data_IF_759398411515
#
_entry.id   IF_759398411515
#
_cell.length_a   1.000
_cell.length_b   1.000
_cell.length_c   1.000
_cell.angle_alpha   90.00
_cell.angle_beta   90.00
_cell.angle_gamma   90.00
#
_symmetry.space_group_name_H-M   'P 1'
#
loop_
_entity.id
_entity.type
_entity.pdbx_description
1 polymer ?
#
# COMPACT_ATOMS: atom_id res chain seq x y z
N UNK A 1 -3.30 4.88 18.58
CA UNK A 1 -4.59 4.67 18.14
C UNK A 1 -4.54 4.86 16.52
N UNK A 2 -3.69 4.65 15.27
CA UNK A 2 -4.41 4.51 14.33
C UNK A 2 -5.50 4.17 13.77
N UNK A 3 -5.77 4.88 13.02
CA UNK A 3 -7.25 4.04 12.37
C UNK A 3 -6.82 2.94 11.23
N UNK A 4 -7.52 1.56 11.55
CA UNK A 4 -7.28 1.01 10.37
C UNK A 4 -7.87 1.11 9.00
N UNK A 5 -7.29 1.34 7.88
CA UNK A 5 -7.93 1.72 6.69
C UNK A 5 -8.35 0.13 5.97
N UNK A 6 -9.20 0.07 4.92
CA UNK A 6 -9.65 -0.77 4.14
C UNK A 6 -9.71 -0.27 2.86
N UNK A 7 -9.27 -1.28 1.45
CA UNK A 7 -9.24 -0.54 0.53
C UNK A 7 -10.06 -1.73 -0.19
N UNK A 8 -11.53 -1.07 -0.55
CA UNK A 8 -12.64 -1.74 -1.05
C UNK A 8 -12.61 -1.90 -2.67
N UNK A 9 -11.85 -3.46 -3.25
CA UNK A 9 -11.98 -3.56 -5.01
C UNK A 9 -12.83 -4.47 -5.08
N UNK A 10 -13.89 -4.16 -6.49
CA UNK A 10 -14.76 -5.06 -7.05
C UNK A 10 -15.18 -4.25 -8.36
N UNK A 11 -16.11 -4.93 -9.24
CA UNK A 11 -16.68 -4.27 -10.11
C UNK A 11 -17.96 -3.22 -9.56
N UNK A 12 -18.33 -1.90 -10.16
CA UNK A 12 -19.05 -1.18 -9.56
C UNK A 12 -20.79 -1.37 -9.93
N UNK A 13 -21.18 -1.68 -11.04
CA UNK A 13 -22.64 -1.37 -11.61
C UNK A 13 -23.38 -2.13 -10.83
N UNK A 14 -22.89 -3.56 -11.03
CA UNK A 14 -23.64 -4.76 -10.29
C UNK A 14 -23.28 -5.15 -8.89
N UNK A 15 -22.65 -4.62 -8.44
CA UNK A 15 -22.17 -4.21 -6.50
C UNK A 15 -22.55 -3.10 -5.99
N UNK A 16 -23.06 -2.41 -6.63
CA UNK A 16 -23.36 -1.02 -5.92
C UNK A 16 -23.63 -1.30 -4.63
N UNK A 17 -24.86 -2.11 -4.07
CA UNK A 17 -25.91 -1.93 -2.96
C UNK A 17 -24.43 -2.90 -1.95
N UNK A 18 -24.15 -3.95 -2.43
CA UNK A 18 -22.80 -4.69 -1.63
C UNK A 18 -21.70 -4.19 -1.26
N UNK A 19 -21.26 -3.15 -1.92
CA UNK A 19 -20.09 -1.95 -1.84
C UNK A 19 -20.46 -1.38 -0.65
N UNK A 20 -21.77 -0.47 -0.89
CA UNK A 20 -22.19 0.22 0.30
C UNK A 20 -22.41 -0.46 1.79
N UNK A 21 -23.01 -1.74 1.59
CA UNK A 21 -23.45 -2.45 2.89
C UNK A 21 -21.98 -3.10 3.28
N UNK A 22 -21.11 -3.30 2.79
CA UNK A 22 -19.93 -3.47 3.37
C UNK A 22 -18.81 -2.21 3.99
N UNK A 23 -18.93 -1.37 3.08
CA UNK A 23 -18.42 0.18 3.91
C UNK A 23 -19.03 0.46 5.35
N UNK A 24 -20.18 0.65 4.70
CA UNK A 24 -21.05 0.77 6.49
C UNK A 24 -20.38 -0.47 7.53
N UNK A 25 -20.47 -1.67 7.26
CA UNK A 25 -20.41 -2.23 7.94
C UNK A 25 -19.00 -2.11 8.73
N UNK A 26 -17.88 -1.60 7.52
CA UNK A 26 -16.78 -1.91 8.01
C UNK A 26 -16.73 -0.56 9.12
N UNK A 27 -17.16 0.87 8.76
CA UNK A 27 -17.12 1.90 9.15
C UNK A 27 -17.62 1.70 10.77
N UNK A 28 -18.22 0.95 10.79
CA UNK A 28 -18.83 0.63 12.33
C UNK A 28 -18.18 0.01 13.03
N UNK A 29 -16.81 -0.75 12.64
CA UNK A 29 -15.77 -1.24 13.77
C UNK A 29 -14.72 -0.40 13.47
N UNK A 30 -15.41 1.56 13.14
CA UNK A 30 -13.98 2.71 13.14
C UNK A 30 -13.15 2.00 12.03
N UNK A 31 -13.04 1.20 11.07
CA UNK A 31 -12.38 0.98 9.58
C UNK A 31 -12.57 2.25 8.68
N UNK A 32 -11.61 2.75 8.50
CA UNK A 32 -11.61 3.88 7.01
C UNK A 32 -11.84 2.92 5.88
N UNK A 33 -12.60 3.25 4.95
CA UNK A 33 -13.08 2.39 3.83
C UNK A 33 -12.71 3.29 2.89
N UNK A 34 -11.21 2.86 1.82
CA UNK A 34 -10.65 3.75 0.95
C UNK A 34 -11.61 2.92 -0.39
N UNK A 35 -11.99 3.42 -1.07
CA UNK A 35 -12.70 2.88 -2.33
C UNK A 35 -12.90 4.24 -4.14
N UNK A 36 -13.26 3.64 -4.67
CA UNK A 36 -13.05 4.35 -6.22
C UNK A 36 -14.15 5.57 -5.89
N UNK A 37 -15.06 5.52 -5.37
CA UNK A 37 -16.24 6.43 -5.24
C UNK A 37 -16.72 7.63 -4.09
N UNK A 38 -15.37 7.60 -3.49
CA UNK A 38 -14.82 8.51 -2.69
C UNK A 38 -13.76 9.65 -2.76
N UNK A 39 -12.83 8.98 -4.14
CA UNK A 39 -11.94 9.92 -4.77
C UNK A 39 -12.64 11.61 -5.02
N UNK A 40 -11.57 11.70 -5.23
CA UNK A 40 -11.64 13.46 -5.35
C UNK A 40 -11.40 13.48 -6.70
N UNK A 41 -11.75 14.50 -7.76
CA UNK A 41 -11.20 15.11 -8.56
C UNK A 41 -9.60 15.13 -8.44
N UNK A 42 -8.91 14.20 -9.66
CA UNK A 42 -7.31 13.97 -9.81
C UNK A 42 -7.05 13.93 -11.25
N UNK A 43 -5.83 14.58 -11.56
CA UNK A 43 -5.63 14.41 -12.95
C UNK A 43 -5.38 13.17 -13.26
N UNK A 44 -4.44 12.51 -12.34
CA UNK A 44 -4.12 10.63 -12.96
C UNK A 44 -5.51 9.94 -12.72
N UNK A 45 -4.62 8.89 -14.11
CA UNK A 45 -5.61 7.71 -14.38
C UNK A 45 -6.02 7.33 -13.02
N UNK A 46 -7.50 6.61 -13.02
CA UNK A 46 -8.25 5.82 -11.68
C UNK A 46 -6.89 4.71 -10.99
N UNK A 47 -6.59 3.96 -12.50
CA UNK A 47 -5.99 2.94 -11.93
C UNK A 47 -4.58 3.37 -10.77
N UNK A 48 -3.62 4.53 -11.20
CA UNK A 48 -2.68 5.45 -10.52
C UNK A 48 -3.28 5.61 -8.88
N UNK A 49 -4.48 6.16 -9.27
CA UNK A 49 -5.03 6.41 -7.82
C UNK A 49 -5.46 5.22 -6.95
N UNK A 50 -5.28 4.12 -7.78
CA UNK A 50 -5.93 3.04 -6.57
C UNK A 50 -4.81 2.00 -6.21
N UNK A 51 -4.08 2.03 -6.99
CA UNK A 51 -2.50 1.43 -6.80
C UNK A 51 -1.90 2.20 -5.77
N UNK A 52 -1.87 3.64 -5.45
CA UNK A 52 -1.43 4.49 -4.26
C UNK A 52 -2.42 3.85 -3.02
N UNK A 53 -3.65 3.82 -2.89
CA UNK A 53 -4.90 3.63 -1.62
C UNK A 53 -4.77 2.49 -1.58
N UNK A 54 -4.47 1.18 -2.66
CA UNK A 54 -3.65 -0.05 -2.01
C UNK A 54 -2.64 0.24 -0.83
N UNK A 55 -1.40 0.59 -1.43
CA UNK A 55 0.03 0.82 -1.10
C UNK A 55 -0.20 1.27 0.30
N UNK A 56 -1.35 2.09 0.44
CA UNK A 56 -1.19 2.94 1.83
C UNK A 56 -2.09 2.17 2.57
N UNK A 57 -3.25 1.68 2.39
CA UNK A 57 -4.31 0.45 3.09
C UNK A 57 -3.67 -0.37 4.05
N UNK A 58 -4.24 -0.85 5.13
CA UNK A 58 -4.18 -2.03 6.15
C UNK A 58 -4.51 -3.28 6.07
N UNK A 59 -5.49 -3.40 5.23
CA UNK A 59 -6.47 -4.36 4.65
C UNK A 59 -7.05 -4.22 3.11
N UNK A 60 -6.67 -5.20 2.17
CA UNK A 60 -7.53 -5.64 0.80
C UNK A 60 -8.52 -6.18 0.79
N UNK A 61 -9.47 -6.05 0.68
CA UNK A 61 -10.51 -6.78 0.20
C UNK A 61 -11.24 -6.45 -1.16
N UNK A 62 -11.18 -7.92 -1.76
CA UNK A 62 -11.95 -8.18 -3.54
C UNK A 62 -13.50 -8.91 -3.09
N UNK A 63 -14.48 -8.08 -3.74
CA UNK A 63 -15.32 -8.41 -3.93
C UNK A 63 -15.73 -9.25 -5.83
N UNK A 64 -16.45 -10.15 -6.17
CA UNK A 64 -15.81 -11.05 -7.14
C UNK A 64 -17.27 -11.31 -7.41
N UNK A 65 -18.08 -11.43 -8.31
CA UNK A 65 -19.69 -12.06 -9.03
C UNK A 65 -19.30 -12.17 -10.47
N UNK A 66 -20.52 -12.08 -11.61
CA UNK A 66 -20.81 -12.03 -12.16
C UNK A 66 -19.48 -11.45 -13.79
N UNK A 67 -19.20 -10.01 -13.05
CA UNK A 67 -18.23 -9.40 -14.41
C UNK A 67 -17.11 -9.31 -14.18
N UNK A 68 -15.68 -9.20 -14.93
CA UNK A 68 -14.98 -9.51 -15.12
C UNK A 68 -14.34 -7.90 -14.73
N UNK A 69 -14.89 -7.28 -14.92
CA UNK A 69 -14.64 -5.59 -14.60
C UNK A 69 -14.30 -5.30 -16.16
N UNK A 70 -13.68 -3.50 -16.16
CA UNK A 70 -13.11 -2.77 -17.23
C UNK A 70 -11.65 -3.55 -17.61
N UNK A 71 -11.59 -3.68 -18.69
CA UNK A 71 -9.99 -4.03 -19.43
C UNK A 71 -9.66 -2.42 -19.46
N UNK A 72 -8.25 -2.58 -19.47
CA UNK A 72 -7.51 -1.46 -19.52
C UNK A 72 -7.61 -1.39 -20.79
N UNK A 73 -7.11 -0.78 -21.72
CA UNK A 73 -6.93 -0.24 -23.48
C UNK A 73 -5.53 -0.92 -23.79
N UNK A 74 -5.20 -1.79 -24.78
CA UNK A 74 -3.74 -2.70 -24.48
C UNK A 74 -3.25 -3.62 -23.41
N UNK A 75 -4.49 -3.86 -22.06
CA UNK A 75 -4.24 -5.14 -21.68
C UNK A 75 -4.91 -6.11 -21.64
N UNK A 76 -4.76 -6.91 -21.17
CA UNK A 76 -5.24 -8.18 -20.83
C UNK A 76 -6.69 -7.88 -19.27
N UNK A 77 -5.82 -7.77 -18.65
CA UNK A 77 -6.39 -7.57 -17.06
C UNK A 77 -7.18 -7.05 -16.99
N UNK A 78 -8.21 -7.13 -16.03
CA UNK A 78 -9.25 -5.95 -15.31
C UNK A 78 -8.62 -5.15 -14.34
N UNK A 79 -9.13 -3.88 -14.25
CA UNK A 79 -8.69 -3.41 -13.07
C UNK A 79 -8.71 -4.08 -11.91
N UNK A 80 -9.86 -4.49 -11.77
CA UNK A 80 -9.99 -4.77 -10.30
C UNK A 80 -9.13 -6.26 -9.89
N UNK A 81 -8.45 -7.03 -11.55
CA UNK A 81 -7.85 -7.68 -11.30
C UNK A 81 -6.30 -7.42 -11.24
N UNK A 82 -5.83 -6.26 -11.75
CA UNK A 82 -4.60 -5.58 -11.16
C UNK A 82 -4.40 -4.95 -9.67
N UNK A 83 -5.41 -4.62 -9.01
CA UNK A 83 -5.28 -3.92 -7.75
C UNK A 83 -5.25 -5.25 -6.83
N UNK A 84 -5.51 -6.83 -7.04
CA UNK A 84 -5.54 -7.68 -6.67
C UNK A 84 -4.21 -8.05 -6.49
N UNK A 85 -3.70 -7.77 -7.83
CA UNK A 85 -1.85 -8.33 -7.67
C UNK A 85 -1.15 -7.45 -7.24
N UNK A 86 -1.84 -6.48 -7.41
CA UNK A 86 -0.77 -4.98 -6.72
C UNK A 86 -0.65 -5.14 -5.32
N UNK A 87 -2.12 -5.37 -4.65
CA UNK A 87 -2.21 -5.77 -2.98
C UNK A 87 -1.09 -6.86 -2.86
N UNK A 88 -0.86 -7.92 -3.43
CA UNK A 88 -0.06 -9.16 -3.52
C UNK A 88 1.45 -9.39 -3.71
N UNK A 89 1.45 -8.12 -4.44
CA UNK A 89 2.96 -7.60 -4.70
C UNK A 89 3.39 -6.83 -3.40
N UNK A 90 2.30 -6.07 -2.68
CA UNK A 90 2.71 -5.46 -1.60
C UNK A 90 2.81 -6.29 -0.29
N UNK A 91 2.37 -7.29 -0.21
CA UNK A 91 1.86 -8.34 0.73
C UNK A 91 1.05 -7.94 2.22
N UNK A 92 -0.26 -7.43 1.29
CA UNK A 92 -1.16 -6.72 2.20
C UNK A 92 -2.13 -8.11 2.59
N UNK A 93 -2.49 -7.88 3.72
CA UNK A 93 -3.53 -8.76 4.21
C UNK A 93 -4.83 -8.96 3.18
N UNK A 94 -5.55 -10.21 2.65
CA UNK A 94 -5.84 -9.87 1.49
C UNK A 94 -7.35 -10.74 1.90
N UNK A 95 -8.43 -10.41 1.91
CA UNK A 95 -9.84 -11.15 1.77
C UNK A 95 -10.31 -11.02 0.38
N UNK A 96 -10.75 -12.20 0.02
CA UNK A 96 -11.66 -12.01 -0.83
C UNK A 96 -12.87 -12.68 -1.11
N UNK A 97 -14.06 -12.39 -1.41
CA UNK A 97 -15.07 -12.97 -1.51
C UNK A 97 -15.88 -12.80 -2.86
N UNK A 98 -16.87 -14.43 -2.92
CA UNK A 98 -17.20 -14.57 -4.42
C UNK A 98 -19.08 -14.87 -4.01
N UNK A 99 -19.55 -14.61 -5.07
CA UNK A 99 -20.88 -14.36 -4.89
C UNK A 99 -20.98 -16.06 -5.19
N UNK A 100 -22.46 -17.04 -4.51
CA UNK A 100 -22.31 -18.03 -4.67
C UNK A 100 -23.05 -18.51 -6.22
N UNK A 101 -22.67 -19.55 -7.35
CA UNK A 101 -23.16 -19.99 -7.58
C UNK A 101 -24.41 -20.21 -8.11
N UNK A 102 -25.32 -20.55 -7.54
CA UNK A 102 -26.27 -20.97 -7.29
C UNK A 102 -27.53 -19.57 -7.22
N UNK A 103 -26.59 -18.14 -6.28
CA UNK A 103 -27.64 -17.01 -6.31
C UNK A 103 -28.18 -16.32 -7.45
N UNK A 104 -29.79 -16.23 -7.41
CA UNK A 104 -29.81 -15.77 -8.82
C UNK A 104 -29.15 -13.72 -8.90
N UNK A 105 -28.54 -13.94 -10.36
CA UNK A 105 -28.28 -12.63 -10.58
C UNK A 105 -28.63 -12.08 -11.72
N UNK A 106 -28.99 -10.73 -12.05
CA UNK A 106 -29.42 -10.09 -13.35
C UNK A 106 -28.62 -10.55 -14.64
N UNK A 107 -29.53 -11.10 -15.48
CA UNK A 107 -28.55 -11.22 -16.93
C UNK A 107 -27.48 -11.00 -17.09
N UNK A 108 -27.99 -9.23 -17.23
CA UNK A 108 -27.15 -8.28 -17.71
C UNK A 108 -25.92 -7.71 -17.37
N UNK A 109 -25.74 -8.50 -16.07
CA UNK A 109 -24.69 -8.54 -15.40
C UNK A 109 -23.95 -9.77 -15.17
N UNK A 110 -23.75 -10.05 -15.79
CA UNK A 110 -23.43 -11.66 -16.42
C UNK A 110 -22.25 -11.27 -17.86
N UNK A 111 -21.13 -11.36 -17.51
CA UNK A 111 -20.30 -11.49 -18.73
C UNK A 111 -20.13 -12.78 -19.60
N UNK A 112 -20.27 -12.55 -21.11
CA UNK A 112 -20.34 -13.63 -21.29
C UNK A 112 -18.56 -13.76 -22.52
N UNK A 113 -18.45 -14.03 -23.38
CA UNK A 113 -17.41 -14.43 -24.26
C UNK A 113 -15.75 -14.53 -23.64
N UNK A 114 -15.02 -13.49 -23.93
CA UNK A 114 -13.55 -13.37 -23.22
C UNK A 114 -13.35 -12.57 -21.84
N UNK A 115 -14.39 -11.79 -21.42
CA UNK A 115 -14.61 -11.61 -20.16
C UNK A 115 -14.57 -12.69 -19.47
N UNK A 116 -15.81 -13.60 -19.48
CA UNK A 116 -16.00 -14.51 -18.69
C UNK A 116 -14.92 -15.59 -18.10
N UNK A 117 -14.50 -16.18 -19.75
CA UNK A 117 -12.95 -16.90 -20.01
C UNK A 117 -12.05 -16.30 -18.78
N UNK A 118 -11.91 -14.82 -18.68
CA UNK A 118 -11.07 -14.13 -17.62
C UNK A 118 -11.25 -14.25 -16.37
N UNK A 119 -12.56 -13.91 -16.36
CA UNK A 119 -13.20 -13.53 -14.88
C UNK A 119 -13.02 -15.42 -14.19
N UNK A 120 -13.50 -16.40 -15.18
CA UNK A 120 -13.12 -17.65 -14.65
C UNK A 120 -11.85 -18.08 -14.16
N UNK A 121 -10.77 -17.45 -15.07
CA UNK A 121 -9.41 -17.84 -14.64
C UNK A 121 -8.76 -17.53 -13.28
N UNK A 122 -9.31 -15.77 -13.12
CA UNK A 122 -9.60 -15.20 -11.86
C UNK A 122 -9.81 -15.83 -10.79
N UNK A 123 -10.86 -16.12 -10.56
CA UNK A 123 -11.73 -17.08 -9.63
C UNK A 123 -11.42 -17.96 -9.42
N UNK A 124 -10.57 -18.83 -10.44
CA UNK A 124 -9.67 -20.12 -9.72
C UNK A 124 -8.30 -19.44 -9.48
N UNK A 125 -7.64 -18.62 -9.54
CA UNK A 125 -6.57 -17.81 -9.31
C UNK A 125 -6.28 -17.34 -7.38
N UNK A 126 -7.67 -17.21 -7.40
CA UNK A 126 -8.06 -16.48 -6.23
C UNK A 126 -8.44 -18.10 -5.26
N UNK A 127 -9.14 -18.80 -6.22
CA UNK A 127 -9.35 -20.62 -4.95
C UNK A 127 -8.05 -21.31 -4.79
N UNK A 128 -7.26 -21.08 -5.64
CA UNK A 128 -5.75 -21.96 -5.76
C UNK A 128 -5.01 -21.43 -4.57
N UNK A 129 -4.80 -20.18 -4.46
CA UNK A 129 -3.57 -19.14 -3.39
C UNK A 129 -4.30 -18.66 -2.37
N UNK A 130 -5.49 -18.75 -1.84
CA UNK A 130 -5.94 -18.57 -0.53
C UNK A 130 -7.44 -19.15 -0.27
N UNK A 131 -8.02 -19.28 1.15
CA UNK A 131 -9.08 -19.28 1.44
C UNK A 131 -10.31 -17.81 1.30
N UNK A 132 -11.36 -18.26 -0.07
CA UNK A 132 -12.33 -17.23 0.23
C UNK A 132 -13.16 -17.35 1.11
N UNK A 133 -14.23 -16.00 0.73
CA UNK A 133 -15.40 -16.22 1.29
C UNK A 133 -16.24 -16.47 0.21
N UNK A 134 -17.80 -16.57 0.77
CA UNK A 134 -18.84 -16.44 -0.20
C UNK A 134 -19.56 -15.49 0.53
N UNK A 135 -20.73 -15.32 -0.49
CA UNK A 135 -21.73 -14.23 -0.55
C UNK A 135 -22.76 -14.58 -1.64
N UNK A 136 -24.25 -14.11 -1.03
CA UNK A 136 -24.95 -13.95 -1.94
C UNK A 136 -26.14 -12.56 -1.65
N UNK A 137 -26.29 -12.30 -0.49
CA UNK A 137 -26.99 -11.15 -0.38
C UNK A 137 -25.56 -9.41 0.22
N UNK A 138 -26.29 -8.62 0.06
CA UNK A 138 -25.03 -7.27 0.70
C UNK A 138 -25.08 -7.55 1.64
N UNK A 139 -26.09 -7.95 2.80
CA UNK A 139 -26.26 -8.39 4.04
C UNK A 139 -25.26 -9.39 4.34
N UNK A 140 -25.53 -10.12 3.31
CA UNK A 140 -24.86 -11.69 4.06
C UNK A 140 -23.09 -11.21 3.81
N UNK A 141 -22.62 -10.41 2.65
CA UNK A 141 -21.39 -10.26 2.36
C UNK A 141 -21.04 -9.36 3.32
N UNK A 142 -22.28 -8.15 4.38
CA UNK A 142 -21.36 -7.67 4.81
C UNK A 142 -20.93 -8.40 6.28
N UNK A 143 -21.79 -8.97 6.75
CA UNK A 143 -21.54 -10.05 7.95
C UNK A 143 -20.31 -10.82 7.82
N UNK A 144 -19.92 -11.26 6.50
CA UNK A 144 -19.14 -11.77 5.96
C UNK A 144 -17.45 -11.06 5.81
N UNK A 145 -17.54 -10.28 5.75
CA UNK A 145 -16.12 -9.09 5.46
C UNK A 145 -16.47 -9.10 7.15
N UNK A 146 -17.48 -8.58 8.08
CA UNK A 146 -17.06 -8.24 9.27
C UNK A 146 -16.50 -9.00 10.26
N UNK A 147 -17.10 -10.20 9.79
CA UNK A 147 -16.62 -11.69 10.68
C UNK A 147 -14.87 -11.85 10.24
N UNK A 148 -14.38 -11.84 9.04
CA UNK A 148 -13.42 -11.95 8.42
C UNK A 148 -12.37 -11.32 9.22
N UNK A 149 -12.70 -9.94 8.78
CA UNK A 149 -12.11 -8.37 9.42
C UNK A 149 -11.52 -8.34 10.91
N UNK A 150 -12.58 -8.91 11.82
CA UNK A 150 -12.92 -9.12 12.62
C UNK A 150 -11.92 -9.97 13.24
N UNK A 151 -11.96 -10.82 12.90
CA UNK A 151 -11.26 -12.46 13.31
C UNK A 151 -9.59 -11.96 13.08
N UNK A 152 -9.16 -11.00 11.83
CA UNK A 152 -8.07 -11.17 11.69
C UNK A 152 -7.54 -9.97 12.55
N UNK A 153 -7.93 -8.94 12.87
CA UNK A 153 -7.70 -7.81 14.05
C UNK A 153 -7.67 -7.98 15.33
N UNK A 154 -8.69 -9.75 15.47
CA UNK A 154 -8.91 -10.27 17.23
C UNK A 154 -7.91 -11.31 17.42
N UNK A 155 -7.31 -12.26 16.18
CA UNK A 155 -6.42 -12.83 16.52
C UNK A 155 -5.28 -12.56 16.65
N UNK A 156 -4.53 -11.38 16.57
CA UNK A 156 -3.41 -10.53 17.14
C UNK A 156 -2.25 -10.84 15.77
N UNK A 157 -2.69 -11.51 14.30
CA UNK A 157 -2.08 -11.02 13.07
C UNK A 157 -2.10 -9.46 12.91
N UNK A 158 -3.42 -9.31 13.38
CA UNK A 158 -3.18 -7.42 13.33
C UNK A 158 -2.52 -7.12 14.57
N UNK A 159 -1.44 -6.64 15.14
CA UNK A 159 -0.75 -5.68 15.42
C UNK A 159 -1.18 -4.26 15.29
N UNK A 160 -2.57 -3.79 15.46
CA UNK A 160 -2.70 -2.27 15.41
C UNK A 160 -1.05 -1.75 15.67
N UNK A 161 -0.39 -1.32 14.88
CA UNK A 161 1.26 -0.45 14.98
C UNK A 161 0.72 -0.61 16.52
N UNK A 162 1.86 -0.87 16.81
CA UNK A 162 2.28 -0.24 18.18
C UNK A 162 2.52 1.06 18.47
N UNK A 163 2.18 1.85 18.80
CA UNK A 163 1.46 3.47 18.55
C UNK A 163 2.80 3.94 19.13
N UNK A 164 4.22 3.03 19.58
CA UNK A 164 5.67 3.91 19.37
C UNK A 164 6.25 3.63 18.29
N UNK A 165 6.29 5.24 17.55
CA UNK A 165 7.09 5.36 16.69
C UNK A 165 8.73 4.66 17.10
N UNK A 166 9.33 4.29 16.82
CA UNK A 166 10.78 3.56 16.92
C UNK A 166 11.81 4.31 15.57
N UNK A 167 12.83 5.34 16.63
CA UNK A 167 13.40 6.25 15.14
C UNK A 167 14.59 5.54 15.06
N UNK A 168 15.40 4.59 14.61
CA UNK A 168 16.47 4.25 13.98
C UNK A 168 17.20 4.34 12.92
N UNK A 169 18.53 4.23 13.24
CA UNK A 169 19.31 4.32 12.01
C UNK A 169 19.83 2.32 11.10
N UNK A 170 19.60 3.21 10.45
CA UNK A 170 19.92 1.66 9.31
C UNK A 170 21.74 1.36 9.52
N UNK A 171 21.63 0.22 10.05
CA UNK A 171 23.32 -0.22 9.97
C UNK A 171 23.49 -1.05 8.89
N UNK A 172 22.38 -2.30 8.51
CA UNK A 172 23.14 -2.51 7.25
C UNK A 172 22.14 -2.71 6.16
N UNK A 173 23.29 -2.40 4.91
CA UNK A 173 22.28 -2.47 3.68
C UNK A 173 21.85 -3.55 3.35
N UNK A 174 21.60 -4.94 4.34
CA UNK A 174 20.60 -5.78 3.70
C UNK A 174 19.45 -5.92 4.42
N UNK A 175 19.22 -4.43 5.09
CA UNK A 175 17.77 -4.11 6.72
C UNK A 175 16.67 -4.46 5.45
N UNK A 176 15.53 -4.86 5.81
CA UNK A 176 13.93 -5.31 5.35
C UNK A 176 13.73 -3.67 5.15
N UNK A 177 14.11 -2.86 6.35
CA UNK A 177 13.47 -1.72 6.87
C UNK A 177 13.82 -0.69 5.40
N UNK A 178 15.35 -0.81 4.92
CA UNK A 178 15.83 0.21 4.00
C UNK A 178 15.22 0.35 2.68
N UNK A 179 14.75 -1.28 2.45
CA UNK A 179 14.40 -1.66 1.28
C UNK A 179 12.77 -0.73 1.37
N UNK A 180 11.87 -0.92 2.12
CA UNK A 180 10.92 -0.24 2.30
C UNK A 180 10.96 1.12 2.36
N UNK A 181 11.90 2.20 3.07
CA UNK A 181 12.31 3.17 3.18
C UNK A 181 12.57 3.88 1.36
N UNK A 182 13.71 3.23 0.64
CA UNK A 182 13.87 3.47 -0.95
C UNK A 182 12.39 3.19 -1.64
N UNK A 183 11.61 1.83 -1.29
CA UNK A 183 9.99 2.25 -1.86
C UNK A 183 9.39 3.57 -1.78
N UNK A 184 9.05 3.58 -0.21
CA UNK A 184 8.99 5.34 0.07
C UNK A 184 9.74 6.09 -0.88
N UNK A 185 11.31 6.18 -1.17
CA UNK A 185 11.57 7.16 -2.16
C UNK A 185 11.45 7.44 -3.11
N UNK A 186 11.29 6.24 -3.93
CA UNK A 186 10.72 6.29 -5.09
C UNK A 186 9.41 6.74 -5.42
N UNK A 187 8.64 6.32 -4.80
CA UNK A 187 7.25 6.66 -4.71
C UNK A 187 7.21 8.18 -3.93
N UNK A 188 7.74 8.89 -3.32
CA UNK A 188 7.66 10.04 -2.73
C UNK A 188 8.33 11.62 -3.57
N UNK A 189 9.60 11.08 -4.00
CA UNK A 189 10.39 11.97 -4.67
C UNK A 189 10.29 12.00 -5.59
N UNK A 190 10.43 13.10 -6.98
CA UNK A 190 10.47 12.99 -8.30
C UNK A 190 11.98 12.23 -8.47
N UNK A 191 11.96 12.05 -9.59
CA UNK A 191 13.07 11.43 -10.47
C UNK A 191 14.26 11.74 -10.46
N UNK A 192 14.25 13.32 -10.54
CA UNK A 192 15.06 14.59 -11.17
C UNK A 192 15.64 14.95 -9.69
N UNK A 193 14.74 14.68 -8.63
CA UNK A 193 15.52 15.40 -7.74
C UNK A 193 15.84 14.09 -6.59
N UNK A 194 15.82 12.87 -6.69
CA UNK A 194 16.51 11.97 -5.96
C UNK A 194 17.48 11.56 -6.51
N UNK A 195 18.32 10.68 -5.34
CA UNK A 195 19.46 9.85 -5.88
C UNK A 195 18.83 8.53 -6.20
N UNK A 196 20.03 7.91 -7.17
CA UNK A 196 19.56 6.27 -7.66
C UNK A 196 19.90 5.52 -6.03
N UNK A 197 18.53 4.47 -5.81
CA UNK A 197 18.83 3.98 -4.63
C UNK A 197 19.96 2.77 -4.54
N UNK A 198 20.31 2.50 -5.71
CA UNK A 198 21.85 1.49 -5.79
C UNK A 198 23.11 2.47 -4.72
N UNK A 199 22.88 3.59 -5.43
CA UNK A 199 23.91 4.78 -4.61
C UNK A 199 23.84 4.88 -3.17
N UNK A 200 22.80 4.86 -3.10
CA UNK A 200 22.64 4.61 -1.60
C UNK A 200 22.68 3.48 -0.72
N UNK A 201 22.13 2.34 -1.09
CA UNK A 201 22.51 1.23 -0.92
C UNK A 201 24.48 0.82 -0.51
N UNK A 202 25.16 1.28 -2.11
CA UNK A 202 26.55 1.82 -1.98
C UNK A 202 26.85 2.36 -0.77
N UNK A 203 26.78 3.51 -0.43
CA UNK A 203 27.16 4.41 0.73
C UNK A 203 26.92 3.58 1.86
N UNK A 204 25.86 3.05 2.30
CA UNK A 204 25.49 2.22 3.58
C UNK A 204 27.03 1.35 3.84
N UNK A 205 26.85 0.57 2.65
CA UNK A 205 27.49 -0.66 2.45
C UNK A 205 29.52 0.24 2.78
N UNK A 206 29.59 1.36 2.54
CA UNK A 206 30.67 1.83 2.03
C UNK A 206 31.15 2.35 3.81
N UNK A 207 30.21 3.09 4.58
CA UNK A 207 30.29 3.65 5.80
C UNK A 207 30.26 1.93 6.84
N UNK A 208 30.08 1.22 6.53
CA UNK A 208 29.92 -0.28 7.08
C UNK A 208 31.49 -0.56 7.33
N UNK A 209 31.89 -0.93 6.36
CA UNK A 209 33.58 -1.06 5.87
C UNK A 209 34.39 -0.33 6.58
N UNK A 210 33.86 1.11 6.49
CA UNK A 210 34.95 2.49 7.01
C UNK A 210 34.50 2.72 8.59
N UNK A 211 33.39 2.33 9.35
CA UNK A 211 33.33 2.16 10.53
C UNK A 211 34.03 1.69 11.53
N UNK A 212 34.93 0.65 10.63
CA UNK A 212 36.30 0.01 11.35
C UNK A 212 37.74 0.72 11.50
N UNK A 213 37.75 1.99 10.66
CA UNK A 213 38.46 3.25 10.61
C UNK A 213 37.54 4.26 11.45
N UNK A 214 38.61 5.11 12.17
CA UNK A 214 38.21 6.40 12.55
C UNK A 214 38.12 6.99 11.52
N UNK A 215 38.79 7.14 10.87
CA UNK A 215 38.86 8.61 10.03
C UNK A 215 38.46 9.13 8.90
N UNK A 216 37.68 7.99 8.46
CA UNK A 216 36.37 8.30 7.21
C UNK A 216 35.65 9.65 7.06
N UNK A 217 35.95 10.45 5.63
CA UNK A 217 36.13 12.13 5.61
C UNK A 217 34.47 12.23 5.67
N UNK A 218 33.65 11.48 5.09
CA UNK A 218 32.66 11.52 5.00
C UNK A 218 31.69 10.62 5.72
N UNK A 219 30.32 10.80 6.32
CA UNK A 219 29.93 9.58 6.82
C UNK A 219 28.30 9.72 6.34
N UNK A 220 27.34 8.65 5.53
CA UNK A 220 26.02 8.74 5.80
C UNK A 220 25.51 7.75 6.51
N UNK A 221 24.26 8.57 7.34
CA UNK A 221 23.21 7.97 7.97
C UNK A 221 21.50 8.33 7.30
N UNK A 222 21.52 6.32 7.10
CA UNK A 222 20.20 6.48 6.90
C UNK A 222 19.35 6.14 8.33
N UNK A 223 18.14 6.47 8.48
CA UNK A 223 17.21 6.61 9.31
C UNK A 223 16.01 6.50 9.32
N UNK A 224 15.37 5.91 9.93
CA UNK A 224 13.74 5.23 8.99
C UNK A 224 12.89 5.66 10.97
N UNK A 225 11.86 6.17 10.49
CA UNK A 225 10.51 5.86 11.53
C UNK A 225 9.60 4.90 11.57
N UNK A 226 9.57 4.04 12.21
CA UNK A 226 9.39 2.73 11.79
C UNK A 226 8.17 2.44 13.10
N UNK A 227 7.24 1.76 12.52
CA UNK A 227 6.90 0.52 13.73
C UNK A 227 7.03 -0.61 14.02
N UNK A 228 6.54 -1.26 14.67
CA UNK A 228 6.75 -3.09 14.47
C UNK A 228 6.74 -3.76 13.16
N UNK A 229 5.83 -3.37 12.07
CA UNK A 229 5.01 -3.64 11.15
C UNK A 229 5.69 -2.84 9.75
N UNK A 230 5.60 -1.66 9.83
CA UNK A 230 5.78 -0.28 8.95
C UNK A 230 7.14 0.54 8.94
N UNK A 231 7.57 0.82 7.68
CA UNK A 231 8.17 2.08 8.03
C UNK A 231 7.17 3.11 7.37
N UNK A 232 7.66 4.07 8.10
CA UNK A 232 6.79 5.15 8.00
C UNK A 232 7.12 6.49 7.53
N UNK A 233 8.30 6.44 7.45
CA UNK A 233 9.55 7.55 7.20
C UNK A 233 10.95 7.26 7.31
N UNK A 234 11.84 8.18 6.29
CA UNK A 234 13.02 8.18 6.67
C UNK A 234 13.33 9.22 6.90
N UNK A 235 15.25 9.48 7.15
CA UNK A 235 15.87 10.76 6.52
C UNK A 235 16.78 10.23 6.33
N UNK A 236 18.15 10.83 5.25
CA UNK A 236 19.01 10.76 4.82
C UNK A 236 20.17 11.44 4.80
N UNK A 237 20.65 11.41 5.64
CA UNK A 237 22.18 12.28 6.15
C UNK A 237 23.55 12.32 5.55
N UNK A 238 24.49 13.01 5.28
CA UNK A 238 25.54 13.48 4.82
C UNK A 238 26.23 14.13 5.90
N UNK A 239 27.27 13.56 6.85
CA UNK A 239 27.86 13.92 7.45
C UNK A 239 29.46 14.05 7.30
N UNK A 240 29.93 15.58 7.55
CA UNK A 240 31.61 15.43 6.98
C UNK A 240 31.70 16.04 8.27
N UNK A 241 32.50 14.90 9.48
CA UNK A 241 32.90 15.36 10.69
C UNK A 241 34.17 16.22 10.80
N UNK A 242 34.97 16.14 9.63
CA UNK A 242 36.08 17.32 9.74
C UNK A 242 35.96 18.54 9.57
N UNK A 243 34.83 18.63 8.64
CA UNK A 243 34.61 20.51 8.21
C UNK A 243 33.14 20.66 9.57
N UNK A 244 32.90 19.44 10.39
CA UNK A 244 32.22 19.36 11.35
C UNK A 244 30.29 20.24 11.20
N UNK A 245 30.15 19.39 9.71
CA UNK A 245 28.36 20.02 9.05
C UNK A 245 28.49 18.80 8.89
N UNK A 246 26.88 18.73 8.85
CA UNK A 246 25.69 17.75 8.62
C UNK A 246 24.53 18.13 7.67
N UNK A 247 24.50 17.70 6.43
CA UNK A 247 23.11 17.91 6.05
C UNK A 247 22.02 17.11 5.46
N UNK A 248 20.80 17.19 5.65
CA UNK A 248 19.43 16.54 5.58
C UNK A 248 19.55 16.37 4.15
N UNK A 249 19.66 15.62 3.85
CA UNK A 249 19.45 15.14 1.88
C UNK A 249 18.01 14.82 1.83
N UNK A 250 17.72 14.27 2.55
CA UNK A 250 16.17 13.55 2.22
C UNK A 250 15.58 13.78 3.73
N UNK A 251 13.84 14.38 3.94
CA UNK A 251 13.19 14.20 5.40
C UNK A 251 11.64 13.79 4.23
N UNK A 252 11.52 12.47 4.51
CA UNK A 252 9.84 11.89 3.41
C UNK A 252 9.31 10.89 5.04
N UNK A 253 8.06 11.10 4.75
CA UNK A 253 7.18 10.55 5.12
C UNK A 253 6.31 9.85 4.44
N UNK A 254 5.21 8.89 4.90
CA UNK A 254 4.11 8.72 4.36
C UNK A 254 3.41 9.42 4.31
N UNK A 255 1.97 9.27 3.50
CA UNK A 255 0.88 10.22 2.99
C UNK A 255 0.38 10.65 5.01
N UNK A 256 0.28 9.62 5.79
CA UNK A 256 -0.33 9.66 6.97
C UNK A 256 0.39 10.54 7.83
N UNK A 257 2.02 11.04 8.21
CA UNK A 257 2.94 11.85 8.73
C UNK A 257 2.75 12.81 7.28
N UNK A 258 2.33 13.98 8.40
CA UNK A 258 2.57 15.10 8.53
C UNK A 258 3.40 15.65 8.71
N UNK A 259 4.76 15.37 8.70
CA UNK A 259 6.23 16.21 8.54
C UNK A 259 5.44 17.85 8.37
N UNK A 260 5.89 18.98 9.31
CA UNK A 260 5.65 20.07 8.83
C UNK A 260 5.66 20.65 7.82
N UNK A 261 4.22 21.35 7.01
CA UNK A 261 4.47 21.66 5.79
C UNK A 261 5.37 22.33 5.02
N UNK A 262 5.91 21.83 3.79
CA UNK A 262 6.27 22.09 2.92
C UNK A 262 8.02 22.17 3.59
N UNK A 263 9.29 21.51 2.34
CA UNK A 263 10.41 21.98 1.98
C UNK A 263 11.82 21.62 2.97
N UNK A 264 11.58 20.44 3.55
CA UNK A 264 13.10 20.32 4.04
C UNK A 264 13.95 20.12 3.00
N UNK A 265 13.77 19.42 1.90
CA UNK A 265 14.93 19.03 1.10
C UNK A 265 14.68 20.52 0.00
N UNK A 266 13.44 20.89 -0.35
CA UNK A 266 13.53 21.71 -1.19
C UNK A 266 13.87 23.21 -0.86
N UNK A 267 13.17 23.61 0.28
CA UNK A 267 13.85 24.83 0.99
C UNK A 267 15.57 24.62 1.64
N UNK A 268 15.98 23.25 1.94
CA UNK A 268 17.25 23.53 1.82
C UNK A 268 18.41 24.15 0.66
N UNK A 269 17.58 23.29 -0.73
CA UNK A 269 18.09 23.25 -1.97
C UNK A 269 17.93 24.69 -2.12
N UNK A 270 16.76 25.47 -1.98
CA UNK A 270 16.45 26.95 -2.03
C UNK A 270 17.40 27.95 -1.03
N UNK A 271 18.01 27.48 0.30
CA UNK A 271 18.43 28.32 1.02
C UNK A 271 19.86 28.36 0.75
N UNK A 272 20.63 27.45 0.22
CA UNK A 272 21.63 27.08 0.16
C UNK A 272 22.48 27.24 -1.33
N UNK A 273 21.50 27.93 -2.60
CA UNK A 273 21.95 28.26 -3.67
C UNK A 273 21.62 29.89 -3.46
#
# INVERSE_FOLDING_TARGET
MSRITAFLSSTYSDLKEHRRAVAEALESLKITVECMERFTADPREPVDVCTDEISDCDVFIGIYAHRYGYVLPGTEESITERELQHARRENKPIFCFLVQDEYPWAPHFIDDGQNKTQLQKLKRAIDSRMVRGTFTSPDHLAREVTAAVSNYLTQGRYEPDGDEIRIERILNHDDPDLLAALGLMLKRIPEDERFDPEDVVRWLREDQVESSQRDSPRRHYFVVARTRSRVLGFTLLHCFPEEQLAFIAYLVGTKEIRLGRGDVSTRLYQSVV
#
